data_IF_437953062268
#
_entry.id   IF_437953062268
#
_cell.length_a   1.000
_cell.length_b   1.000
_cell.length_c   1.000
_cell.angle_alpha   90.00
_cell.angle_beta   90.00
_cell.angle_gamma   90.00
#
_symmetry.space_group_name_H-M   'P 1'
#
loop_
_entity.id
_entity.type
_entity.pdbx_description
1 polymer ?
#
# COMPACT_ATOMS: atom_id res chain seq x y z
N UNK A 1 2.13 36.32 4.22
CA UNK A 1 0.30 35.75 4.18
C UNK A 1 0.14 34.67 3.21
N UNK A 2 -0.52 33.56 3.69
CA UNK A 2 -0.66 32.28 2.47
C UNK A 2 -2.27 33.17 1.66
N UNK A 3 -2.11 31.97 0.72
CA UNK A 3 -2.70 32.88 -0.51
C UNK A 3 -4.11 32.70 -0.14
N UNK A 4 -5.43 33.37 -0.25
CA UNK A 4 -6.87 33.43 -0.16
C UNK A 4 -7.11 31.84 -0.23
N UNK A 5 -6.62 30.85 -1.17
CA UNK A 5 -6.98 29.60 -1.93
C UNK A 5 -6.33 28.80 -0.61
N UNK A 6 -5.19 29.00 0.19
CA UNK A 6 -4.47 28.14 1.25
C UNK A 6 -5.30 27.84 2.34
N UNK A 7 -5.78 29.43 2.79
CA UNK A 7 -6.69 29.25 4.24
C UNK A 7 -8.00 28.51 3.98
N UNK A 8 -8.32 28.73 2.39
CA UNK A 8 -9.90 27.91 2.30
C UNK A 8 -9.75 26.49 2.47
N UNK A 9 -8.61 26.02 2.28
CA UNK A 9 -8.23 24.38 2.02
C UNK A 9 -7.96 24.10 3.47
N UNK A 10 -7.15 24.88 4.22
CA UNK A 10 -6.39 24.54 5.23
C UNK A 10 -7.31 24.80 6.66
N UNK A 11 -8.48 23.97 6.52
CA UNK A 11 -9.11 23.98 8.03
C UNK A 11 -9.55 22.50 8.38
N UNK A 12 -9.71 22.96 9.83
CA UNK A 12 -9.33 21.32 10.42
C UNK A 12 -10.95 20.52 10.05
N UNK A 13 -11.80 20.84 8.76
CA UNK A 13 -12.72 20.30 8.93
C UNK A 13 -12.81 19.45 7.45
N UNK A 14 -11.22 20.28 6.97
CA UNK A 14 -10.97 19.34 5.26
C UNK A 14 -9.95 18.35 5.88
N UNK A 15 -9.04 18.40 7.41
CA UNK A 15 -7.85 17.27 7.18
C UNK A 15 -8.46 16.40 7.13
N UNK A 16 -10.09 15.27 7.60
CA UNK A 16 -10.43 14.20 7.22
C UNK A 16 -10.90 14.07 5.40
N UNK A 17 -10.91 14.87 4.87
CA UNK A 17 -10.87 14.53 3.12
C UNK A 17 -9.66 14.64 2.78
N UNK A 18 -8.56 15.05 2.74
CA UNK A 18 -6.87 14.78 2.67
C UNK A 18 -6.76 13.78 3.00
N UNK A 19 -6.66 13.24 4.31
CA UNK A 19 -6.28 11.94 4.66
C UNK A 19 -7.08 10.94 3.90
N UNK A 20 -8.61 10.57 3.66
CA UNK A 20 -9.27 9.87 2.88
C UNK A 20 -8.43 9.78 1.10
N UNK A 21 -8.19 11.44 0.89
CA UNK A 21 -8.04 11.43 -0.63
C UNK A 21 -6.35 10.20 -0.86
N UNK A 22 -5.79 11.33 0.52
CA UNK A 22 -4.41 11.36 0.68
C UNK A 22 -4.01 9.32 0.17
N UNK A 23 -4.75 8.45 1.11
CA UNK A 23 -4.76 7.31 1.75
C UNK A 23 -5.32 6.40 0.27
N UNK A 24 -5.99 7.25 -0.53
CA UNK A 24 -6.44 6.52 -2.01
C UNK A 24 -5.41 6.78 -2.57
N UNK A 25 -4.93 7.51 -3.37
CA UNK A 25 -3.72 8.16 -4.16
C UNK A 25 -2.22 7.58 -3.34
N UNK A 26 -2.46 7.35 -2.19
CA UNK A 26 -0.72 6.76 -1.95
C UNK A 26 -0.82 4.96 -2.10
N UNK A 27 -2.02 4.52 -2.01
CA UNK A 27 -2.16 2.98 -2.20
C UNK A 27 -2.10 2.97 -3.72
N UNK A 28 -2.74 3.45 -4.76
CA UNK A 28 -2.61 3.70 -6.04
C UNK A 28 -1.22 3.59 -6.39
N UNK A 29 -0.26 4.64 -5.67
CA UNK A 29 1.06 5.47 -6.16
C UNK A 29 2.05 3.85 -5.66
N UNK A 30 1.60 3.26 -4.65
CA UNK A 30 2.19 2.04 -3.93
C UNK A 30 2.02 1.23 -5.34
N UNK A 31 1.02 0.93 -5.37
CA UNK A 31 0.77 -0.23 -6.78
C UNK A 31 1.73 -0.03 -7.50
N UNK A 32 1.57 0.94 -8.31
CA UNK A 32 2.28 1.51 -9.23
C UNK A 32 3.99 0.86 -8.98
N UNK A 33 4.33 1.10 -7.80
CA UNK A 33 5.98 1.94 -8.12
C UNK A 33 6.04 -0.01 -7.77
N UNK A 34 5.22 -0.66 -7.24
CA UNK A 34 5.89 -2.37 -6.66
C UNK A 34 5.54 -2.45 -8.39
N UNK A 35 4.95 -2.30 -8.78
CA UNK A 35 4.71 -3.25 -10.38
C UNK A 35 5.83 -2.82 -11.38
N UNK A 36 6.36 -1.87 -11.04
CA UNK A 36 7.57 -1.47 -11.70
C UNK A 36 9.02 -1.69 -11.50
N UNK A 37 9.20 -2.29 -10.18
CA UNK A 37 10.84 -2.08 -9.46
C UNK A 37 10.47 -4.01 -9.14
N UNK A 38 9.15 -4.32 -9.16
CA UNK A 38 9.35 -5.75 -8.66
C UNK A 38 8.24 -6.50 -8.85
N UNK A 39 7.84 -6.60 -9.77
CA UNK A 39 6.89 -6.94 -10.91
C UNK A 39 8.23 -8.23 -12.10
N UNK A 40 7.83 -9.53 -11.90
CA UNK A 40 9.48 -10.07 -12.35
C UNK A 40 9.29 -9.91 -14.61
N UNK A 41 7.84 -9.72 -15.09
CA UNK A 41 7.87 -9.48 -15.93
C UNK A 41 7.94 -7.90 -16.46
N UNK A 42 7.81 -7.05 -15.58
CA UNK A 42 8.24 -5.40 -16.09
C UNK A 42 9.87 -5.15 -15.91
N UNK A 43 10.08 -5.16 -17.42
CA UNK A 43 11.59 -5.26 -17.47
C UNK A 43 12.19 -3.75 -18.05
N UNK A 44 12.48 -2.88 -17.02
CA UNK A 44 12.32 -1.19 -17.80
C UNK A 44 13.95 -0.83 -17.80
N UNK A 45 14.96 -1.92 -17.41
CA UNK A 45 15.92 -1.95 -17.45
C UNK A 45 16.26 -2.39 -19.06
N UNK A 46 17.39 -1.85 -19.89
CA UNK A 46 17.69 -2.89 -21.33
C UNK A 46 18.32 -4.29 -20.92
N UNK A 47 19.16 -4.16 -19.76
CA UNK A 47 19.80 -5.16 -19.43
C UNK A 47 19.02 -6.33 -18.76
N UNK A 48 17.33 -5.86 -18.79
CA UNK A 48 16.55 -6.82 -18.04
C UNK A 48 15.54 -7.23 -19.24
N UNK A 49 15.54 -6.60 -20.31
CA UNK A 49 14.87 -6.58 -21.87
C UNK A 49 15.82 -8.02 -22.32
N UNK A 50 17.44 -7.94 -22.65
CA UNK A 50 17.91 -8.80 -23.25
C UNK A 50 18.44 -10.34 -22.00
N UNK A 51 17.69 -10.18 -21.12
CA UNK A 51 18.12 -11.26 -19.88
C UNK A 51 17.15 -12.54 -20.63
N UNK A 52 16.67 -12.29 -21.50
CA UNK A 52 15.16 -13.73 -22.27
C UNK A 52 14.54 -14.49 -21.37
N UNK A 53 14.77 -15.69 -20.76
CA UNK A 53 14.33 -16.41 -19.77
C UNK A 53 15.13 -16.36 -18.37
N UNK A 54 13.95 -16.23 -17.60
CA UNK A 54 14.76 -15.68 -16.01
C UNK A 54 13.71 -16.56 -15.02
N UNK A 55 15.33 -17.39 -14.52
CA UNK A 55 14.73 -18.38 -13.71
C UNK A 55 14.72 -17.47 -12.14
N UNK A 56 14.00 -16.67 -12.12
CA UNK A 56 13.53 -15.65 -10.91
C UNK A 56 12.74 -16.01 -10.03
N UNK A 57 12.54 -17.03 -9.63
CA UNK A 57 11.69 -17.74 -9.01
C UNK A 57 11.83 -17.05 -7.17
N UNK A 58 13.11 -16.15 -7.25
CA UNK A 58 13.30 -15.58 -5.72
C UNK A 58 12.52 -14.25 -5.77
N UNK A 59 12.38 -13.83 -6.78
CA UNK A 59 11.76 -12.38 -7.22
C UNK A 59 10.42 -12.62 -7.19
N UNK A 60 9.99 -13.72 -7.90
CA UNK A 60 9.22 -13.78 -8.21
C UNK A 60 8.18 -14.28 -6.60
N UNK A 61 8.52 -15.00 -5.74
CA UNK A 61 8.62 -15.05 -4.41
C UNK A 61 7.91 -13.79 -3.69
N UNK A 62 9.36 -13.09 -3.84
CA UNK A 62 9.61 -11.21 -3.08
C UNK A 62 8.07 -10.88 -3.28
N UNK A 63 7.59 -11.00 -4.56
CA UNK A 63 6.47 -10.33 -5.62
C UNK A 63 5.16 -10.81 -4.75
N UNK A 64 5.34 -11.91 -4.13
CA UNK A 64 3.32 -12.62 -4.26
C UNK A 64 3.75 -12.55 -2.57
N UNK A 65 4.43 -12.52 -2.45
CA UNK A 65 5.14 -12.73 -0.73
C UNK A 65 5.88 -11.39 0.25
N UNK A 66 4.96 -10.34 -0.10
CA UNK A 66 5.50 -9.36 0.44
C UNK A 66 5.29 -8.80 1.95
N UNK A 67 6.21 -8.28 2.59
CA UNK A 67 6.26 -8.27 3.90
C UNK A 67 4.40 -8.02 4.40
N UNK A 68 3.86 -7.04 3.80
CA UNK A 68 2.66 -6.69 5.02
C UNK A 68 1.37 -7.87 4.52
N UNK A 69 1.48 -8.78 3.42
CA UNK A 69 0.71 -10.22 3.61
C UNK A 69 1.30 -11.10 4.15
N UNK A 70 2.64 -11.22 4.85
CA UNK A 70 3.10 -12.09 5.30
C UNK A 70 2.83 -11.66 6.82
N UNK A 71 2.90 -10.61 6.73
CA UNK A 71 2.54 -10.03 8.35
C UNK A 71 0.91 -10.15 8.58
N UNK A 72 -0.15 -10.05 7.69
CA UNK A 72 -1.14 -10.61 7.56
C UNK A 72 -1.91 -11.75 7.86
N UNK A 73 -1.08 -12.53 7.45
CA UNK A 73 -1.13 -13.67 6.86
C UNK A 73 -2.27 -14.74 8.34
N UNK A 74 -1.72 -14.72 9.70
CA UNK A 74 -2.18 -15.22 10.45
C UNK A 74 -2.99 -14.22 11.13
N UNK A 75 -3.27 -13.29 10.79
CA UNK A 75 -3.87 -12.40 11.72
C UNK A 75 -5.94 -12.53 11.31
N UNK A 76 -6.61 -12.61 12.15
CA UNK A 76 -8.07 -12.53 12.06
C UNK A 76 -8.55 -11.80 11.13
N UNK A 77 -9.56 -11.34 10.04
CA UNK A 77 -9.72 -10.90 9.08
C UNK A 77 -10.68 -9.98 10.23
N UNK A 78 -9.87 -8.90 10.61
CA UNK A 78 -11.44 -8.30 11.95
C UNK A 78 -10.19 -6.45 11.79
N UNK A 79 -11.44 -5.49 11.80
CA UNK A 79 -10.70 -4.17 11.70
C UNK A 79 -10.38 -3.24 13.01
N UNK A 80 -11.06 -3.97 13.68
CA UNK A 80 -10.89 -3.47 15.10
C UNK A 80 -10.69 -4.95 16.51
N UNK A 81 -9.47 -5.42 16.68
CA UNK A 81 -10.10 -6.73 17.08
C UNK A 81 -9.64 -6.66 18.31
N UNK A 82 -9.43 -5.21 19.28
CA UNK A 82 -9.38 -4.86 20.95
C UNK A 82 -10.77 -4.63 20.74
N UNK A 83 -11.46 -3.50 20.19
CA UNK A 83 -13.12 -2.92 20.19
C UNK A 83 -13.78 -4.46 20.19
N UNK A 84 -13.65 -5.44 19.29
CA UNK A 84 -14.55 -6.43 18.93
C UNK A 84 -14.52 -7.39 20.30
N UNK A 85 -13.10 -7.44 21.08
CA UNK A 85 -13.03 -8.46 22.18
C UNK A 85 -13.75 -7.54 23.33
N UNK A 86 -13.53 -6.58 23.59
CA UNK A 86 -14.14 -5.87 24.61
C UNK A 86 -15.55 -5.91 24.31
N UNK A 87 -16.13 -5.91 23.19
CA UNK A 87 -18.07 -6.34 23.10
C UNK A 87 -18.07 -7.58 23.03
N UNK A 88 -17.73 -8.29 22.77
CA UNK A 88 -17.60 -9.90 22.45
C UNK A 88 -17.40 -10.80 23.39
N UNK A 89 -16.15 -10.61 24.14
CA UNK A 89 -15.69 -11.58 25.07
C UNK A 89 -16.78 -11.56 26.41
N UNK A 90 -17.49 -12.94 26.73
CA UNK A 90 -17.76 -12.82 28.18
C UNK A 90 -17.01 -13.02 29.20
N UNK A 91 -17.87 -12.18 30.19
CA UNK A 91 -16.88 -11.68 31.42
C UNK A 91 -16.61 -12.88 32.66
#
# INVERSE_FOLDING_TARGET
MASSTVNRWLRPEVYPLFAAVGVAVGICGFQLVRNICINPEVRVSKEGRAAGVLENYAEGEKYAEHGLRKFVRNKAPEIMPSINRFFADPK
#
